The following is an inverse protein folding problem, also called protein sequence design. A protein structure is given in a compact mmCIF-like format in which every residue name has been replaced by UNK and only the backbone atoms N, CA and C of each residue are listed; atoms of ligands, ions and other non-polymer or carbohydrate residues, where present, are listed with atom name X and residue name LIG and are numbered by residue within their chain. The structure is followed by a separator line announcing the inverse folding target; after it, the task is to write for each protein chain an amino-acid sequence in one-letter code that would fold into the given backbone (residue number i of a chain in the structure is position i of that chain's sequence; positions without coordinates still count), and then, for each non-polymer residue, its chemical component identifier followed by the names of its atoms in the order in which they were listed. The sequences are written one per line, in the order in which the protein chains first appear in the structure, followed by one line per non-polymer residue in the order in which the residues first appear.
data_IF_529557910176
#
_entry.id   IF_529557910176
#
_cell.length_a   1.000
_cell.length_b   1.000
_cell.length_c   1.000
_cell.angle_alpha   90.00
_cell.angle_beta   90.00
_cell.angle_gamma   90.00
#
_symmetry.space_group_name_H-M   'P 1'
#
loop_
_entity.id
_entity.type
_entity.pdbx_description
1 polymer ?
#
# COMPACT_ATOMS: atom_id res chain seq x y z
N UNK A 1 -14.95 17.88 0.30
CA UNK A 1 -15.00 18.95 1.53
C UNK A 1 -15.01 17.41 2.71
N UNK A 2 -14.07 17.47 3.24
CA UNK A 2 -13.40 16.93 4.52
C UNK A 2 -14.28 17.48 5.43
N UNK A 3 -15.29 16.76 6.15
CA UNK A 3 -16.23 16.61 7.27
C UNK A 3 -15.41 15.71 8.56
N UNK A 4 -14.30 17.01 8.73
CA UNK A 4 -13.98 17.11 10.32
C UNK A 4 -14.64 17.31 10.97
N UNK A 5 -15.35 16.58 12.28
CA UNK A 5 -16.29 16.55 13.33
C UNK A 5 -15.63 16.78 14.30
N UNK A 6 -15.26 17.98 14.53
CA UNK A 6 -14.61 18.25 16.01
C UNK A 6 -15.57 17.49 17.34
N UNK A 7 -14.68 16.49 17.80
CA UNK A 7 -15.01 15.80 18.95
C UNK A 7 -14.16 16.80 20.27
N UNK A 8 -14.98 17.40 21.31
CA UNK A 8 -14.78 18.02 22.17
C UNK A 8 -14.58 16.87 23.40
N UNK A 9 -12.96 16.43 23.84
CA UNK A 9 -12.79 15.21 24.52
C UNK A 9 -12.26 16.35 25.87
N UNK A 10 -13.23 16.19 26.96
CA UNK A 10 -12.72 16.72 27.91
C UNK A 10 -12.35 15.58 29.25
N UNK A 11 -11.55 14.80 29.01
CA UNK A 11 -10.99 13.76 30.02
C UNK A 11 -9.16 13.60 29.77
N UNK A 12 -8.56 13.09 30.88
CA UNK A 12 -7.04 13.50 30.70
C UNK A 12 -6.89 12.40 29.23
N UNK A 13 -5.93 13.02 28.43
CA UNK A 13 -5.26 12.23 27.18
C UNK A 13 -4.44 11.02 27.61
N UNK A 14 -5.25 10.42 27.80
CA UNK A 14 -4.77 9.27 27.66
C UNK A 14 -3.24 9.09 26.10
N UNK A 15 -1.63 8.91 26.23
CA UNK A 15 -1.47 9.16 25.82
C UNK A 15 -1.85 8.17 23.95
N UNK A 16 -2.11 8.80 22.89
CA UNK A 16 -2.57 8.13 21.45
C UNK A 16 -1.83 6.82 21.74
N UNK A 17 -2.24 5.53 21.37
CA UNK A 17 -1.93 4.43 21.83
C UNK A 17 -1.37 4.37 20.30
N UNK A 18 0.07 3.81 20.82
CA UNK A 18 1.55 4.01 19.67
C UNK A 18 0.55 3.11 18.75
N UNK A 19 0.77 4.00 17.37
CA UNK A 19 0.70 2.91 15.97
C UNK A 19 2.14 2.43 15.97
N UNK A 20 1.77 1.01 15.18
CA UNK A 20 3.12 -0.19 14.89
C UNK A 20 2.23 -0.84 13.88
N UNK A 21 2.74 -0.64 12.27
CA UNK A 21 2.45 -1.15 11.08
C UNK A 21 3.03 -2.42 11.41
N UNK A 22 3.93 -3.18 12.00
CA UNK A 22 4.55 -4.45 12.18
C UNK A 22 3.48 -5.19 12.91
N UNK A 23 2.53 -4.45 13.71
CA UNK A 23 1.42 -4.97 14.30
C UNK A 23 -0.13 -5.24 13.91
N UNK A 24 -0.16 -3.96 12.57
CA UNK A 24 -1.47 -3.62 11.90
C UNK A 24 -2.09 -2.91 12.71
N UNK A 25 -1.61 -2.30 13.66
CA UNK A 25 -2.31 -1.41 14.81
C UNK A 25 -2.07 0.02 14.09
N UNK A 26 -2.95 0.77 13.40
CA UNK A 26 -2.89 2.19 12.80
C UNK A 26 -3.73 3.14 13.09
N UNK A 27 -3.63 4.26 13.21
CA UNK A 27 -4.82 5.42 14.53
C UNK A 27 -6.47 5.51 13.56
N UNK A 28 -6.86 5.95 14.21
CA UNK A 28 -8.45 5.95 13.84
C UNK A 28 -9.04 6.63 12.16
N UNK A 29 -7.84 7.03 11.95
CA UNK A 29 -7.98 7.79 10.60
C UNK A 29 -7.77 6.89 9.64
N UNK A 30 -6.97 5.46 9.83
CA UNK A 30 -6.63 4.55 8.90
C UNK A 30 -7.16 3.39 9.21
N UNK A 31 -8.09 3.39 10.35
CA UNK A 31 -9.11 2.02 10.06
C UNK A 31 -10.26 1.72 8.82
N UNK A 32 -10.88 0.62 8.71
CA UNK A 32 -11.36 -0.02 8.10
C UNK A 32 -12.27 0.56 6.93
N UNK A 33 -12.35 1.68 6.81
CA UNK A 33 -12.74 2.77 5.09
C UNK A 33 -11.56 3.71 4.75
N UNK A 34 -10.63 3.29 5.09
CA UNK A 34 -8.93 3.85 3.88
C UNK A 34 -8.73 3.13 3.02
N UNK A 35 -8.89 3.49 1.52
CA UNK A 35 -8.06 2.56 0.72
C UNK A 35 -6.74 3.17 0.36
N UNK A 36 -5.99 1.94 0.59
CA UNK A 36 -4.22 2.11 0.32
C UNK A 36 -4.35 1.97 -1.70
N UNK A 37 -3.17 2.66 -1.61
CA UNK A 37 -2.75 2.96 -3.00
C UNK A 37 -1.59 1.97 -3.42
N UNK A 38 -1.17 1.55 -3.97
CA UNK A 38 0.63 1.09 -4.75
C UNK A 38 1.07 2.30 -5.09
N UNK A 39 2.34 2.30 -4.48
CA UNK A 39 3.53 2.99 -5.54
C UNK A 39 3.22 3.56 -7.02
N UNK A 40 2.70 1.99 -7.57
CA UNK A 40 2.59 2.07 -9.23
C UNK A 40 1.67 2.81 -9.35
N UNK A 41 0.28 2.51 -8.23
CA UNK A 41 -1.14 3.51 -8.82
C UNK A 41 -0.93 5.04 -8.68
N UNK A 42 0.09 5.40 -7.32
CA UNK A 42 0.14 6.70 -7.19
C UNK A 42 0.93 7.27 -8.62
N UNK A 43 1.75 6.61 -9.31
CA UNK A 43 2.27 7.21 -10.43
C UNK A 43 1.06 6.97 -11.31
N UNK A 44 0.66 6.47 -11.92
CA UNK A 44 -0.27 6.54 -12.92
C UNK A 44 -1.42 7.36 -12.79
N UNK A 45 -1.85 7.69 -11.10
CA UNK A 45 -2.55 8.72 -10.79
C UNK A 45 -1.65 10.32 -11.20
N UNK A 46 -0.81 10.27 -10.63
CA UNK A 46 0.22 11.72 -10.71
C UNK A 46 0.51 12.05 -12.27
N UNK A 47 0.91 10.95 -12.79
CA UNK A 47 1.11 11.31 -14.03
C UNK A 47 -0.34 11.69 -15.28
N UNK A 48 -1.58 10.82 -15.08
CA UNK A 48 -2.43 11.51 -15.63
C UNK A 48 -3.21 12.85 -14.89
N UNK A 49 -2.96 13.51 -14.25
CA UNK A 49 -3.52 14.13 -13.44
C UNK A 49 -2.71 15.47 -13.92
N UNK A 50 -1.55 15.19 -13.90
CA UNK A 50 -0.09 16.54 -14.33
C UNK A 50 -0.84 17.33 -15.18
N UNK A 51 -1.29 17.57 -15.96
CA UNK A 51 -1.87 18.09 -17.08
C UNK A 51 -3.03 19.44 -16.29
N UNK A 52 -3.85 18.78 -15.58
CA UNK A 52 -5.20 19.33 -14.81
C UNK A 52 -4.93 20.36 -13.98
N UNK A 53 -3.87 19.91 -12.60
CA UNK A 53 -3.61 21.00 -11.79
C UNK A 53 -2.49 21.83 -11.65
N UNK A 54 -3.22 22.74 -10.95
CA UNK A 54 -2.22 23.87 -10.88
C UNK A 54 -1.36 24.07 -10.19
N UNK A 55 -1.77 22.86 -9.05
CA UNK A 55 -0.25 22.99 -7.70
C UNK A 55 0.57 21.63 -7.97
N UNK A 56 1.05 21.32 -9.10
CA UNK A 56 2.41 20.23 -9.66
C UNK A 56 3.38 21.17 -9.64
N UNK A 57 3.24 22.90 -9.26
CA UNK A 57 4.66 22.96 -9.34
C UNK A 57 5.57 23.15 -7.92
N UNK A 58 4.76 22.01 -6.84
CA UNK A 58 5.77 22.24 -5.47
C UNK A 58 6.76 21.12 -5.67
N UNK A 59 7.79 21.57 -5.13
CA UNK A 59 9.05 20.64 -4.09
C UNK A 59 8.34 19.08 -3.93
N UNK A 60 7.15 19.55 -3.31
CA UNK A 60 6.75 18.02 -2.59
C UNK A 60 6.10 17.06 -4.07
N UNK A 61 5.32 17.84 -4.54
CA UNK A 61 4.99 17.10 -5.62
C UNK A 61 5.72 16.35 -6.76
N UNK A 62 7.23 16.92 -7.09
CA UNK A 62 7.75 17.14 -8.07
C UNK A 62 8.85 15.73 -7.61
N UNK A 63 9.04 15.63 -5.79
CA UNK A 63 9.94 14.47 -5.14
C UNK A 63 9.31 12.91 -5.13
N UNK A 64 7.78 13.41 -4.99
CA UNK A 64 6.79 12.75 -4.65
C UNK A 64 6.88 11.68 -5.93
N UNK A 65 6.82 12.75 -7.28
CA UNK A 65 6.62 11.97 -8.58
C UNK A 65 7.50 11.30 -9.90
N UNK A 66 8.86 11.57 -8.71
CA UNK A 66 10.01 11.14 -9.07
C UNK A 66 10.17 10.01 -8.39
N UNK A 67 10.24 9.57 -7.12
CA UNK A 67 10.20 8.37 -6.54
C UNK A 67 8.48 8.14 -6.76
N UNK A 68 7.45 7.76 -7.56
CA UNK A 68 6.86 6.60 -7.61
C UNK A 68 7.21 6.35 -8.77
N UNK A 69 7.73 7.17 -9.79
CA UNK A 69 8.00 6.29 -11.51
C UNK A 69 9.18 5.62 -11.12
N UNK A 70 10.14 6.23 -10.15
CA UNK A 70 11.08 5.24 -9.86
C UNK A 70 10.84 4.27 -9.38
N UNK A 71 10.53 4.09 -8.26
CA UNK A 71 10.39 2.69 -7.47
C UNK A 71 9.02 1.89 -8.23
N UNK A 72 7.86 2.28 -8.76
CA UNK A 72 6.73 1.77 -9.37
C UNK A 72 7.21 0.69 -10.50
N UNK A 73 6.80 -0.50 -9.27
CA UNK A 73 7.20 -1.37 -10.06
C UNK A 73 6.25 -2.37 -11.36
N UNK A 74 5.16 -1.56 -11.13
CA UNK A 74 4.10 -1.85 -12.62
C UNK A 74 3.86 -0.31 -13.11
N UNK A 75 3.65 -0.33 -14.31
CA UNK A 75 3.70 0.78 -15.45
C UNK A 75 2.41 1.02 -15.97
N UNK A 76 1.75 -0.26 -16.17
CA UNK A 76 0.61 -0.53 -16.99
C UNK A 76 -0.59 -1.00 -16.06
N UNK A 77 -1.57 -0.11 -16.59
CA UNK A 77 -3.00 -0.13 -15.83
C UNK A 77 -3.72 -1.32 -15.46
N UNK A 78 -3.66 -1.77 -16.50
CA UNK A 78 -4.56 -3.45 -16.43
C UNK A 78 -3.34 -4.55 -15.63
N UNK A 79 -1.86 -4.42 -15.80
CA UNK A 79 -1.44 -5.50 -14.81
C UNK A 79 -1.79 -4.79 -13.28
N UNK A 80 -1.75 -3.41 -12.73
CA UNK A 80 -2.09 -3.22 -11.89
C UNK A 80 -3.69 -3.64 -11.04
N UNK A 81 -4.26 -3.42 -11.78
CA UNK A 81 -5.55 -4.08 -11.58
C UNK A 81 -5.90 -5.47 -11.33
N UNK A 82 -4.96 -6.48 -12.39
CA UNK A 82 -4.97 -7.44 -12.18
C UNK A 82 -4.20 -8.10 -11.07
N UNK A 83 -3.39 -7.65 -10.16
CA UNK A 83 -2.62 -7.38 -9.02
C UNK A 83 -3.33 -7.45 -7.98
N UNK A 84 -4.01 -6.71 -8.25
CA UNK A 84 -5.00 -6.07 -6.79
C UNK A 84 -6.24 -7.33 -7.14
N UNK A 85 -7.20 -7.27 -8.28
CA UNK A 85 -7.74 -8.34 -8.14
C UNK A 85 -7.75 -9.80 -7.76
N UNK A 86 -6.12 -10.20 -7.95
CA UNK A 86 -6.02 -11.55 -7.25
C UNK A 86 -5.68 -11.60 -5.83
N UNK A 87 -4.47 -10.38 -5.74
CA UNK A 87 -4.42 -10.47 -4.08
C UNK A 87 -5.59 -10.12 -3.35
N UNK A 88 -6.46 -9.70 -3.61
CA UNK A 88 -7.67 -9.24 -2.98
C UNK A 88 -8.67 -10.74 -2.39
N UNK A 89 -8.22 -11.59 -3.16
CA UNK A 89 -8.78 -12.99 -2.68
C UNK A 89 -8.47 -13.75 -1.58
N UNK A 90 -7.12 -13.01 -1.24
CA UNK A 90 -5.95 -13.88 -0.01
C UNK A 90 -6.54 -13.09 1.47
N UNK A 91 -7.48 -12.43 1.49
CA UNK A 91 -8.00 -11.79 2.41
C UNK A 91 -7.01 -10.77 3.34
N UNK A 92 -5.84 -10.15 2.65
CA UNK A 92 -5.20 -9.25 2.89
C UNK A 92 -5.56 -8.20 3.83
N UNK A 93 -4.59 -7.71 5.04
CA UNK A 93 -4.63 -6.35 5.23
C UNK A 93 -4.50 -5.14 4.26
N UNK A 94 -5.15 -4.31 3.97
CA UNK A 94 -5.17 -3.30 2.93
C UNK A 94 -3.24 -2.97 2.76
N UNK A 95 -2.65 -2.45 4.23
CA UNK A 95 -1.50 -2.51 4.36
C UNK A 95 -0.30 -3.44 3.61
N UNK A 96 -1.10 -5.15 3.89
CA UNK A 96 -0.28 -5.60 3.45
C UNK A 96 0.35 -6.27 2.21
N UNK A 97 -0.89 -6.11 1.53
CA UNK A 97 -1.34 -6.08 0.05
C UNK A 97 -0.28 -4.83 -0.45
N UNK A 98 -0.59 -3.65 -0.03
CA UNK A 98 0.61 -2.64 -0.57
C UNK A 98 1.76 -3.17 -0.23
N UNK A 99 2.21 -3.66 0.84
CA UNK A 99 3.22 -4.09 1.34
C UNK A 99 4.47 -4.81 0.05
N UNK A 100 3.61 -6.25 -0.19
CA UNK A 100 3.86 -7.00 -1.17
C UNK A 100 4.09 -6.58 -2.27
N UNK A 101 3.01 -5.64 -2.86
CA UNK A 101 3.23 -5.05 -4.20
C UNK A 101 4.40 -4.27 -4.47
N UNK A 102 4.75 -3.65 -3.83
CA UNK A 102 5.54 -2.68 -3.37
C UNK A 102 7.01 -2.71 -3.16
N UNK A 103 6.92 -3.46 -2.44
CA UNK A 103 8.36 -4.78 -2.53
C UNK A 103 8.98 -5.82 -2.78
N UNK A 104 8.06 -6.58 -3.70
CA UNK A 104 8.09 -7.57 -4.14
C UNK A 104 9.08 -8.44 -4.08
N UNK A 105 8.31 -9.01 -2.19
CA UNK A 105 9.97 -10.11 -2.04
C UNK A 105 9.99 -11.47 -2.66
N UNK A 106 10.65 -12.11 -2.81
CA UNK A 106 11.01 -13.27 -3.96
C UNK A 106 10.97 -14.35 -3.22
N UNK A 107 11.07 -14.59 -1.48
CA UNK A 107 11.60 -15.58 -0.54
C UNK A 107 10.79 -15.31 0.54
N UNK A 108 9.86 -16.20 1.25
CA UNK A 108 9.12 -16.71 1.93
C UNK A 108 9.60 -15.57 3.52
N UNK A 109 11.24 -15.85 3.52
CA UNK A 109 11.44 -15.17 4.79
C UNK A 109 12.13 -13.52 4.88
N UNK A 110 12.24 -13.15 3.26
CA UNK A 110 11.99 -11.83 2.83
C UNK A 110 10.78 -11.50 3.21
N UNK A 111 9.57 -12.06 2.77
CA UNK A 111 7.95 -11.43 2.96
C UNK A 111 7.87 -11.97 4.26
N UNK A 112 8.14 -12.27 5.48
CA UNK A 112 8.07 -12.11 7.04
C UNK A 112 8.77 -11.27 7.59
N UNK A 113 10.02 -11.25 7.04
CA UNK A 113 10.78 -10.24 7.66
C UNK A 113 10.56 -8.79 7.50
N UNK A 114 10.26 -8.39 5.81
CA UNK A 114 9.14 -7.22 5.96
C UNK A 114 8.25 -6.86 6.01
N UNK A 115 7.33 -8.01 6.44
CA UNK A 115 5.66 -7.81 6.66
C UNK A 115 5.50 -8.35 7.35
N UNK A 116 5.90 -8.50 8.96
CA UNK A 116 5.91 -9.26 10.12
C UNK A 116 4.52 -9.89 10.43
N UNK A 117 3.55 -9.45 9.84
CA UNK A 117 2.34 -9.12 10.11
C UNK A 117 1.58 -10.45 9.33
N UNK A 118 2.00 -10.78 8.22
CA UNK A 118 1.97 -11.89 7.41
C UNK A 118 2.26 -13.57 8.13
N UNK A 119 3.62 -13.28 8.84
CA UNK A 119 3.93 -14.71 9.88
C UNK A 119 2.82 -14.89 10.97
N UNK A 120 1.98 -13.89 11.00
CA UNK A 120 0.98 -14.15 12.34
C UNK A 120 -0.85 -14.58 12.18
N UNK A 121 -0.57 -14.36 10.70
CA UNK A 121 -2.28 -14.18 9.89
C UNK A 121 -2.26 -15.93 8.77
N UNK A 122 -0.93 -16.17 8.47
CA UNK A 122 -1.22 -16.84 7.20
C UNK A 122 0.24 -17.90 7.13
N UNK A 123 -0.17 -19.03 7.04
CA UNK A 123 0.76 -20.20 6.32
C UNK A 123 1.98 -19.97 5.65
N UNK A 124 2.99 -20.88 5.39
CA UNK A 124 4.05 -20.73 4.65
C UNK A 124 3.41 -20.64 3.18
N UNK A 125 2.23 -21.63 3.13
CA UNK A 125 2.33 -22.44 1.46
C UNK A 125 1.66 -21.21 1.00
N UNK A 126 0.24 -20.07 1.97
CA UNK A 126 -0.41 -19.66 1.28
C UNK A 126 0.22 -18.03 0.64
N UNK A 127 1.82 -17.73 1.71
CA UNK A 127 2.57 -16.82 1.31
C UNK A 127 3.29 -17.42 0.07
N UNK A 128 3.67 -18.63 0.26
CA UNK A 128 4.44 -19.06 -1.04
C UNK A 128 3.77 -18.42 -2.35
N UNK A 129 2.06 -18.90 -2.50
CA UNK A 129 1.27 -18.80 -3.16
C UNK A 129 1.11 -17.35 -3.72
N UNK A 130 0.76 -16.77 -2.96
CA UNK A 130 0.97 -14.66 -2.80
C UNK A 130 1.83 -14.45 -3.60
N UNK A 131 3.46 -15.11 -2.93
CA UNK A 131 4.69 -14.74 -3.90
C UNK A 131 4.48 -14.88 -5.21
N UNK A 132 4.27 -16.01 -5.70
CA UNK A 132 4.06 -17.14 -6.89
C UNK A 132 2.77 -16.01 -7.95
N UNK A 133 2.37 -15.74 -7.43
CA UNK A 133 1.53 -14.70 -8.19
C UNK A 133 1.44 -13.53 -8.50
N UNK A 134 2.21 -12.77 -7.49
CA UNK A 134 3.23 -11.58 -7.73
C UNK A 134 4.35 -11.66 -8.66
N UNK A 135 5.11 -12.86 -8.69
CA UNK A 135 6.19 -12.96 -9.62
C UNK A 135 5.55 -13.20 -11.01
N UNK A 136 4.70 -13.98 -11.38
CA UNK A 136 3.89 -14.16 -12.41
C UNK A 136 3.28 -13.56 -12.69
N UNK A 137 2.45 -12.66 -12.30
CA UNK A 137 2.09 -10.80 -13.04
C UNK A 137 3.50 -9.76 -13.26
N UNK A 138 4.44 -9.86 -12.67
CA UNK A 138 5.46 -8.94 -12.60
C UNK A 138 6.25 -9.59 -13.94
N UNK A 139 6.55 -10.77 -14.36
CA UNK A 139 6.79 -11.27 -15.47
C UNK A 139 6.41 -11.15 -16.88
N UNK A 140 4.96 -11.00 -16.91
CA UNK A 140 4.01 -10.87 -17.65
C UNK A 140 4.52 -8.48 -18.45
N UNK A 141 4.95 -8.51 -17.35
CA UNK A 141 4.96 -6.77 -18.02
C UNK A 141 6.13 -6.58 -18.17
N UNK A 142 7.27 -7.25 -17.88
CA UNK A 142 8.90 -7.08 -18.18
C UNK A 142 8.80 -6.95 -19.37
#
# INVERSE_FOLDING_TARGET
MSHYVGRVERGRKLLPDEEDATKLKFGEDFEDVVEVLFISEAYLIMDKTKSQQNNTNTDVYRKTWEYVRKFGKFNNEDAVKDLRTTLVKHNLHKYELAQLVNLCPEELDEAKSLVPSLARRFEDDEIRQMLEEIATLKKYQA
#
